data_IF_644363325803
#
_entry.id   IF_644363325803
#
_cell.length_a   1.000
_cell.length_b   1.000
_cell.length_c   1.000
_cell.angle_alpha   90.00
_cell.angle_beta   90.00
_cell.angle_gamma   90.00
#
_symmetry.space_group_name_H-M   'P 1'
#
loop_
_entity.id
_entity.type
_entity.pdbx_description
1 polymer ?
#
# COMPACT_ATOMS: atom_id res chain seq x y z
N UNK A 1 5.98 11.24 2.55
CA UNK A 1 5.74 10.51 3.51
C UNK A 1 5.74 8.91 3.37
N UNK A 2 6.65 7.90 3.39
CA UNK A 2 6.30 6.63 3.75
C UNK A 2 6.12 5.51 4.67
N UNK A 3 5.07 4.80 4.92
CA UNK A 3 4.42 4.30 5.90
C UNK A 3 5.01 2.66 5.39
N UNK A 4 6.12 2.23 6.70
CA UNK A 4 6.37 0.95 6.71
C UNK A 4 6.04 0.01 7.31
N UNK A 5 5.42 -1.16 7.39
CA UNK A 5 4.37 -1.97 8.48
C UNK A 5 6.02 -2.75 8.96
N UNK A 6 6.44 -4.06 8.12
CA UNK A 6 7.33 -4.54 8.51
C UNK A 6 8.50 -4.60 7.67
N UNK A 7 9.87 -4.63 8.65
CA UNK A 7 10.90 -4.61 7.71
C UNK A 7 11.11 -6.06 6.30
N UNK A 8 10.33 -6.83 6.42
CA UNK A 8 10.56 -7.83 4.99
C UNK A 8 9.84 -7.33 4.02
N UNK A 9 9.13 -5.98 4.37
CA UNK A 9 8.16 -5.80 3.13
C UNK A 9 9.00 -4.59 2.59
N UNK A 10 10.36 -4.16 2.79
CA UNK A 10 11.06 -3.22 2.69
C UNK A 10 11.50 -3.11 0.94
N UNK A 11 11.95 -4.05 0.47
CA UNK A 11 11.91 -4.13 -0.61
C UNK A 11 11.28 -4.05 -1.92
N UNK A 12 9.82 -3.42 -1.50
CA UNK A 12 8.80 -3.34 -2.41
C UNK A 12 8.85 -1.60 -2.32
N UNK A 13 9.43 -1.16 -1.59
CA UNK A 13 9.73 0.42 -1.30
C UNK A 13 11.07 1.07 -1.39
N UNK A 14 12.01 0.34 -1.33
CA UNK A 14 13.07 0.83 -1.39
C UNK A 14 13.91 1.14 -2.61
N UNK A 15 13.24 0.49 -3.71
CA UNK A 15 13.47 1.44 -5.03
C UNK A 15 12.79 2.74 -5.25
N UNK A 16 11.76 2.74 -4.47
CA UNK A 16 10.70 4.28 -4.95
C UNK A 16 11.52 5.29 -3.96
N UNK A 17 11.91 5.11 -2.47
CA UNK A 17 12.22 6.07 -1.88
C UNK A 17 13.76 6.20 -2.34
N UNK A 18 14.70 5.30 -2.92
CA UNK A 18 15.99 6.19 -3.59
C UNK A 18 15.57 7.03 -4.86
N UNK A 19 14.72 6.42 -5.82
CA UNK A 19 14.48 7.41 -6.68
C UNK A 19 13.70 8.83 -6.61
N UNK A 20 12.68 8.78 -6.05
CA UNK A 20 12.15 10.02 -5.06
C UNK A 20 13.14 11.10 -4.47
N UNK A 21 14.17 10.55 -4.01
CA UNK A 21 15.45 11.27 -3.14
C UNK A 21 16.21 12.07 -4.25
N UNK A 22 15.61 11.30 -5.82
CA UNK A 22 16.62 12.02 -7.09
C UNK A 22 16.00 13.60 -7.16
N UNK A 23 14.89 13.38 -6.79
CA UNK A 23 14.14 14.91 -6.75
C UNK A 23 14.65 16.00 -5.93
N UNK A 24 15.56 16.87 -6.22
CA UNK A 24 15.81 18.00 -5.27
C UNK A 24 14.73 18.65 -4.95
N UNK A 25 13.17 18.53 -5.08
CA UNK A 25 12.32 19.53 -4.27
C UNK A 25 11.43 18.70 -3.44
N UNK A 26 11.95 17.53 -3.01
CA UNK A 26 10.83 16.11 -2.46
C UNK A 26 11.92 15.87 -1.40
N UNK A 27 11.23 16.21 -0.16
CA UNK A 27 11.42 15.80 1.10
C UNK A 27 10.68 14.05 1.44
N UNK A 28 11.26 13.21 1.09
CA UNK A 28 11.14 11.96 1.36
C UNK A 28 11.21 11.58 2.93
N UNK A 29 10.13 10.88 3.37
CA UNK A 29 10.64 10.48 5.28
C UNK A 29 10.13 8.95 5.26
N UNK A 30 11.05 8.48 5.53
CA UNK A 30 10.64 6.83 5.84
C UNK A 30 9.65 6.85 7.32
N UNK A 31 9.19 6.47 7.89
CA UNK A 31 8.45 6.36 8.86
C UNK A 31 7.82 4.79 9.04
N UNK A 32 8.85 3.89 9.63
CA UNK A 32 8.31 2.34 10.32
C UNK A 32 7.11 2.77 11.51
N UNK A 33 6.43 2.38 11.64
CA UNK A 33 4.67 2.05 12.16
C UNK A 33 4.76 0.39 12.88
N UNK A 34 3.74 0.62 13.79
CA UNK A 34 3.75 -0.11 15.10
C UNK A 34 2.49 -1.25 13.76
N UNK A 35 2.82 -2.44 14.30
CA UNK A 35 1.82 -3.42 14.00
C UNK A 35 1.23 -4.47 14.94
N UNK A 36 0.25 -4.98 14.84
CA UNK A 36 -0.08 -6.38 15.39
C UNK A 36 -0.47 -7.51 15.00
N UNK A 37 -0.32 -8.82 15.90
CA UNK A 37 -0.93 -9.76 15.39
C UNK A 37 -2.20 -10.15 16.33
N UNK A 38 -3.45 -10.58 15.65
CA UNK A 38 -4.71 -10.45 16.17
C UNK A 38 -4.76 -12.07 17.22
N UNK A 39 -5.65 -12.21 17.90
CA UNK A 39 -5.79 -13.43 18.82
C UNK A 39 -7.15 -14.19 17.95
N UNK A 40 -7.44 -15.22 18.51
CA UNK A 40 -8.43 -16.07 17.96
C UNK A 40 -10.04 -15.36 17.72
N UNK A 41 -10.52 -14.28 18.57
CA UNK A 41 -11.30 -13.40 18.78
C UNK A 41 -11.08 -12.52 18.23
N UNK A 42 -10.02 -12.11 17.72
CA UNK A 42 -10.19 -10.50 17.07
C UNK A 42 -9.46 -9.59 17.65
N UNK A 43 -8.63 -9.97 18.54
CA UNK A 43 -8.13 -8.83 19.42
C UNK A 43 -6.99 -8.44 19.16
N UNK A 44 -6.35 -7.48 19.28
CA UNK A 44 -5.18 -7.23 18.69
C UNK A 44 -4.07 -7.50 19.96
N UNK A 45 -3.30 -8.54 19.68
CA UNK A 45 -1.57 -8.72 21.07
C UNK A 45 -0.77 -7.70 21.14
N UNK A 46 0.40 -8.38 21.28
CA UNK A 46 1.24 -7.30 21.97
C UNK A 46 1.50 -6.56 20.54
N UNK A 47 2.26 -5.23 20.62
CA UNK A 47 2.58 -4.33 19.57
C UNK A 47 4.06 -4.42 18.94
N UNK A 48 4.06 -4.81 17.76
CA UNK A 48 5.21 -4.96 17.26
C UNK A 48 5.62 -3.60 16.59
N UNK A 49 6.86 -3.66 16.21
CA UNK A 49 7.69 -2.52 15.42
C UNK A 49 9.07 -3.09 14.92
N UNK A 50 9.53 -2.48 14.14
CA UNK A 50 10.82 -3.79 13.13
C UNK A 50 11.46 -2.44 13.27
N UNK A 51 11.78 -1.69 13.59
CA UNK A 51 12.86 -0.40 13.66
C UNK A 51 14.09 -1.02 13.62
N UNK A 52 14.19 -1.88 14.26
CA UNK A 52 15.61 -2.52 14.72
C UNK A 52 16.00 -3.21 13.58
N UNK A 53 15.15 -3.96 13.00
CA UNK A 53 15.35 -4.94 11.93
C UNK A 53 15.40 -4.25 10.19
N UNK A 54 14.94 -3.39 10.34
CA UNK A 54 15.26 -1.73 9.06
C UNK A 54 16.31 -1.89 8.56
N UNK A 55 16.98 -1.64 7.55
CA UNK A 55 18.33 -1.56 7.20
C UNK A 55 18.99 -0.20 7.51
N UNK A 56 20.00 -0.38 8.24
CA UNK A 56 20.95 0.66 8.90
C UNK A 56 21.25 1.98 8.24
N UNK A 57 21.34 1.62 7.09
CA UNK A 57 21.84 3.21 5.67
C UNK A 57 21.03 3.48 5.05
N UNK A 58 19.92 3.69 5.85
CA UNK A 58 18.61 4.83 6.14
C UNK A 58 18.68 5.68 6.97
N UNK A 59 17.60 6.59 6.96
CA UNK A 59 17.17 7.16 8.07
C UNK A 59 15.57 7.15 8.37
N UNK A 60 15.27 6.46 9.46
CA UNK A 60 14.23 6.57 9.82
C UNK A 60 13.45 7.37 10.61
N UNK A 61 12.35 7.89 10.74
CA UNK A 61 11.96 8.89 11.62
C UNK A 61 10.75 8.36 12.42
N UNK A 62 10.98 8.70 13.81
CA UNK A 62 9.94 8.15 14.94
C UNK A 62 8.90 8.54 14.69
N UNK A 63 7.48 7.39 14.22
CA UNK A 63 6.00 7.80 14.88
C UNK A 63 5.67 8.86 15.74
N UNK A 64 5.76 8.72 16.95
CA UNK A 64 5.42 9.19 17.90
C UNK A 64 6.05 10.36 18.39
N UNK A 65 7.29 11.36 17.55
CA UNK A 65 7.45 12.37 17.42
C UNK A 65 7.06 13.46 16.28
N UNK A 66 6.35 13.01 15.17
CA UNK A 66 5.77 13.89 14.24
C UNK A 66 4.00 13.94 14.20
N UNK A 67 4.03 14.97 14.37
CA UNK A 67 3.09 15.63 14.27
C UNK A 67 2.01 15.82 12.87
N UNK A 68 1.81 15.32 12.46
CA UNK A 68 0.82 15.35 11.37
C UNK A 68 -0.45 16.25 11.14
N UNK A 69 -0.99 17.13 12.61
CA UNK A 69 -1.70 18.25 11.96
C UNK A 69 -0.78 19.70 11.77
N UNK A 70 0.67 19.30 12.00
CA UNK A 70 1.39 20.50 11.57
C UNK A 70 1.98 20.13 10.63
N UNK A 71 2.48 19.59 10.25
CA UNK A 71 3.20 18.63 9.04
C UNK A 71 2.78 17.68 7.97
N UNK A 72 1.52 17.58 7.23
CA UNK A 72 0.54 16.96 6.86
C UNK A 72 1.68 16.46 5.24
N UNK A 73 1.84 15.78 5.12
CA UNK A 73 2.27 15.07 3.75
C UNK A 73 2.03 15.34 2.64
N UNK A 74 2.56 16.07 1.83
CA UNK A 74 1.39 16.20 0.16
C UNK A 74 1.24 14.84 -0.39
N UNK A 75 1.79 13.87 0.15
CA UNK A 75 1.32 12.18 -0.19
C UNK A 75 1.99 11.21 0.88
N UNK A 76 1.22 10.18 1.43
CA UNK A 76 1.27 8.82 1.67
C UNK A 76 1.18 7.89 1.34
N UNK A 77 2.64 7.46 0.80
CA UNK A 77 2.85 5.68 0.46
C UNK A 77 2.76 5.27 1.66
N UNK A 78 1.42 3.97 1.69
CA UNK A 78 1.64 2.82 2.58
C UNK A 78 2.01 1.81 1.41
N UNK A 79 2.45 0.31 2.29
CA UNK A 79 2.51 -1.04 1.18
C UNK A 79 1.57 -2.11 2.02
N UNK A 80 0.89 -1.41 3.06
CA UNK A 80 0.21 -2.61 3.67
C UNK A 80 -1.02 -2.26 3.84
N UNK A 81 -2.16 -2.71 2.96
CA UNK A 81 -3.53 -2.92 2.65
C UNK A 81 -4.23 -2.94 4.03
N UNK A 82 -4.00 -3.84 5.02
CA UNK A 82 -4.15 -4.48 6.24
C UNK A 82 -4.85 -3.33 7.90
N UNK A 83 -5.84 -2.94 7.33
CA UNK A 83 -6.69 -2.16 8.52
C UNK A 83 -7.10 -3.15 9.41
N UNK A 84 -8.61 -2.55 9.95
CA UNK A 84 -9.17 -3.28 10.60
C UNK A 84 -9.67 -4.56 10.31
N UNK A 85 -9.95 -5.41 9.41
CA UNK A 85 -10.06 -6.12 8.36
C UNK A 85 -9.79 -7.51 8.21
N UNK A 86 -8.42 -7.43 8.42
CA UNK A 86 -7.62 -8.34 8.40
C UNK A 86 -7.90 -9.28 9.66
N UNK A 87 -8.14 -10.63 9.08
CA UNK A 87 -8.09 -11.44 10.45
C UNK A 87 -6.88 -11.90 11.74
N UNK A 88 -5.74 -11.74 10.41
CA UNK A 88 -4.34 -12.20 11.26
C UNK A 88 -3.98 -11.04 11.95
N UNK A 89 -3.56 -9.83 11.32
CA UNK A 89 -2.81 -8.57 11.62
C UNK A 89 -3.17 -7.25 11.05
N UNK A 90 -3.03 -6.30 11.75
CA UNK A 90 -3.43 -5.36 12.01
C UNK A 90 -2.23 -3.97 11.95
N UNK A 91 -2.04 -3.14 11.10
CA UNK A 91 -1.34 -1.87 11.63
C UNK A 91 -1.66 -1.10 12.51
N UNK A 92 -1.56 -0.21 13.60
CA UNK A 92 -1.59 0.59 14.56
C UNK A 92 -2.86 1.47 13.82
N UNK A 93 -3.84 1.11 15.10
CA UNK A 93 -5.29 1.77 14.64
C UNK A 93 -5.10 3.10 13.87
N UNK A 94 -4.21 4.28 14.53
CA UNK A 94 -4.10 5.66 14.33
C UNK A 94 -3.60 5.37 13.00
N UNK A 95 -2.55 4.29 12.10
CA UNK A 95 -2.49 4.87 10.85
C UNK A 95 -3.24 3.64 9.89
N UNK A 96 -4.59 3.34 10.51
CA UNK A 96 -5.37 2.92 9.82
C UNK A 96 -6.17 4.09 8.32
N UNK A 97 -6.12 3.23 7.29
CA UNK A 97 -6.28 3.83 5.72
C UNK A 97 -7.02 5.17 6.13
N UNK A 98 -8.64 4.62 6.44
CA UNK A 98 -9.27 5.68 6.53
C UNK A 98 -8.89 7.15 7.67
N UNK A 99 -7.96 6.83 8.45
CA UNK A 99 -7.18 7.97 9.35
C UNK A 99 -6.15 9.09 8.50
N UNK A 100 -5.66 8.09 8.02
CA UNK A 100 -4.29 8.54 7.10
C UNK A 100 -5.09 9.43 6.20
N UNK A 101 -6.04 9.40 5.17
CA UNK A 101 -6.50 10.34 4.29
C UNK A 101 -6.88 11.37 4.92
N UNK A 102 -7.05 11.83 6.34
CA UNK A 102 -7.40 13.11 7.19
C UNK A 102 -5.92 14.25 6.94
N UNK A 103 -4.91 13.44 6.31
CA UNK A 103 -3.59 14.23 6.79
C UNK A 103 -2.91 14.24 4.90
N UNK A 104 -3.14 13.77 3.96
CA UNK A 104 -2.58 13.81 2.91
C UNK A 104 -3.89 14.17 1.70
N UNK A 105 -3.51 14.73 0.77
CA UNK A 105 -4.42 14.75 -0.35
C UNK A 105 -4.05 13.56 -1.03
N UNK A 106 -3.04 12.71 -1.33
CA UNK A 106 -2.42 11.59 -2.69
C UNK A 106 -2.38 10.30 -1.16
N UNK A 107 -3.37 9.52 -0.87
CA UNK A 107 -3.02 8.55 0.01
C UNK A 107 -2.87 7.47 -1.19
N UNK A 108 -1.37 6.86 -1.39
CA UNK A 108 -1.23 5.69 -2.11
C UNK A 108 -1.12 4.56 -1.78
N UNK A 109 -1.20 3.54 -2.54
CA UNK A 109 -1.24 1.95 -1.86
C UNK A 109 -0.22 1.99 -3.48
N UNK A 110 1.03 0.69 -2.67
CA UNK A 110 2.18 0.24 -3.39
C UNK A 110 2.27 -1.32 -2.62
N UNK A 111 1.46 -2.23 -3.12
CA UNK A 111 1.90 -3.88 -2.73
C UNK A 111 3.28 -4.32 -2.10
N UNK A 112 3.56 -4.73 -1.11
CA UNK A 112 4.83 -5.12 -0.74
C UNK A 112 4.93 -6.82 -1.28
N UNK A 113 4.14 -7.07 -1.97
CA UNK A 113 4.25 -8.25 -3.03
C UNK A 113 3.86 -8.35 -4.19
N UNK A 114 4.45 -9.02 -5.11
CA UNK A 114 4.18 -9.37 -6.18
C UNK A 114 3.12 -11.03 -6.37
N UNK A 115 2.51 -11.11 -7.11
CA UNK A 115 1.40 -13.02 -7.45
C UNK A 115 2.17 -13.17 -8.89
N UNK A 116 1.99 -14.89 -9.31
CA UNK A 116 1.53 -14.59 -10.77
C UNK A 116 0.71 -13.79 -11.68
N UNK A 117 0.68 -14.30 -12.71
CA UNK A 117 0.06 -13.50 -13.33
C UNK A 117 -1.39 -13.93 -13.47
N UNK A 118 -2.28 -13.61 -12.59
CA UNK A 118 -3.93 -13.81 -12.24
C UNK A 118 -4.87 -13.58 -12.91
N UNK A 119 -5.46 -14.22 -13.98
CA UNK A 119 -6.71 -13.91 -15.06
C UNK A 119 -8.03 -14.36 -14.72
N UNK A 120 -9.08 -12.96 -14.38
CA UNK A 120 -10.35 -13.19 -14.17
C UNK A 120 -11.08 -14.04 -15.45
N UNK A 121 -11.91 -14.91 -15.05
CA UNK A 121 -12.87 -15.79 -15.84
C UNK A 121 -12.03 -17.29 -15.99
N UNK A 122 -10.69 -17.37 -15.64
CA UNK A 122 -9.81 -18.22 -16.34
C UNK A 122 -9.80 -19.43 -15.02
N UNK A 123 -10.74 -20.99 -15.63
CA UNK A 123 -10.66 -21.84 -14.88
C UNK A 123 -9.63 -22.18 -13.42
N UNK A 124 -8.48 -22.01 -14.51
CA UNK A 124 -7.48 -22.45 -13.27
C UNK A 124 -6.98 -21.50 -12.26
N UNK A 125 -7.43 -20.05 -12.42
CA UNK A 125 -7.02 -18.99 -11.75
C UNK A 125 -8.28 -18.71 -10.76
N UNK A 126 -9.17 -19.78 -10.59
CA UNK A 126 -10.27 -19.65 -10.06
C UNK A 126 -10.15 -19.69 -8.00
N UNK A 127 -8.63 -20.35 -7.95
CA UNK A 127 -8.46 -20.43 -6.49
C UNK A 127 -7.93 -19.35 -6.36
N UNK A 128 -7.34 -18.61 -6.88
CA UNK A 128 -5.78 -17.69 -6.85
C UNK A 128 -7.10 -16.35 -6.92
N UNK A 129 -8.14 -16.09 -7.58
CA UNK A 129 -9.33 -15.10 -7.70
C UNK A 129 -10.02 -14.96 -6.34
N UNK A 130 -10.43 -16.27 -5.38
CA UNK A 130 -11.38 -16.12 -4.47
C UNK A 130 -10.26 -15.87 -3.22
N UNK A 131 -9.31 -16.30 -3.36
CA UNK A 131 -8.02 -15.83 -2.21
C UNK A 131 -7.35 -14.24 -2.38
N UNK A 132 -8.15 -13.51 -3.78
CA UNK A 132 -8.29 -12.04 -3.41
C UNK A 132 -8.40 -10.95 -2.22
N UNK A 133 -9.92 -11.85 -2.13
CA UNK A 133 -10.67 -11.28 -0.79
C UNK A 133 -9.94 -10.58 0.46
N UNK A 134 -8.76 -11.37 0.68
CA UNK A 134 -7.77 -11.43 1.86
C UNK A 134 -6.60 -10.36 1.80
N UNK A 135 -6.60 -9.60 -0.04
CA UNK A 135 -5.44 -8.89 -0.27
C UNK A 135 -6.07 -7.83 -0.72
N UNK A 136 -6.96 -7.55 -1.75
CA UNK A 136 -7.70 -7.02 -2.69
C UNK A 136 -8.97 -6.30 -1.78
N UNK A 137 -9.71 -6.98 -1.61
CA UNK A 137 -10.90 -6.45 -0.81
C UNK A 137 -10.89 -6.35 0.84
N UNK A 138 -9.69 -4.93 0.73
CA UNK A 138 -9.02 -4.40 2.15
C UNK A 138 -9.60 -2.87 2.02
N UNK A 139 -9.65 -2.52 3.15
CA UNK A 139 -9.50 -0.81 3.54
C UNK A 139 -8.96 0.04 2.63
N UNK A 140 -7.47 -0.40 3.18
CA UNK A 140 -6.53 0.30 2.09
C UNK A 140 -6.51 0.65 0.77
N UNK A 141 -7.56 -0.16 0.01
CA UNK A 141 -7.04 0.11 -1.29
C UNK A 141 -8.55 0.74 -1.61
N UNK A 142 -9.90 0.18 -0.94
CA UNK A 142 -11.01 1.44 -1.01
C UNK A 142 -10.45 3.09 -0.68
N UNK A 143 -9.57 3.15 0.15
CA UNK A 143 -9.24 4.73 0.93
C UNK A 143 -7.96 4.83 -0.03
N UNK A 144 -7.26 4.64 -0.49
CA UNK A 144 -6.67 4.57 -1.08
C UNK A 144 -6.74 6.12 -2.91
N UNK A 145 -5.99 6.85 -2.68
CA UNK A 145 -6.68 7.73 -4.24
C UNK A 145 -5.84 6.78 -5.66
N UNK A 146 -5.44 6.26 -5.28
CA UNK A 146 -4.20 5.44 -6.46
C UNK A 146 -3.73 3.68 -6.04
N UNK A 147 -3.72 3.08 -6.46
CA UNK A 147 -3.38 1.41 -6.02
C UNK A 147 -2.28 1.01 -7.10
N UNK A 148 -0.84 0.92 -7.51
CA UNK A 148 -0.14 0.50 -7.91
C UNK A 148 0.49 -0.84 -8.54
N UNK A 149 -0.23 -1.49 -9.55
CA UNK A 149 0.29 -3.14 -9.33
C UNK A 149 1.09 -3.76 -10.74
N UNK A 150 1.54 -4.43 -10.25
CA UNK A 150 2.46 -5.38 -10.83
C UNK A 150 2.33 -5.27 -12.90
N UNK A 151 1.43 -5.77 -12.93
CA UNK A 151 1.21 -5.39 -14.45
C UNK A 151 -0.64 -5.14 -15.26
N UNK A 152 -0.58 -4.92 -16.16
CA UNK A 152 -2.17 -4.81 -16.68
C UNK A 152 -3.02 -6.08 -16.63
N UNK A 153 -2.49 -7.39 -16.41
CA UNK A 153 -3.33 -8.52 -15.88
C UNK A 153 -3.72 -8.00 -15.05
N UNK A 154 -2.96 -7.50 -13.75
CA UNK A 154 -3.26 -8.04 -12.68
C UNK A 154 -4.05 -6.50 -12.29
N UNK A 155 -4.10 -5.98 -12.79
CA UNK A 155 -4.90 -4.57 -12.90
C UNK A 155 -6.24 -4.69 -13.52
N UNK A 156 -6.51 -5.80 -14.34
CA UNK A 156 -8.00 -6.28 -14.63
C UNK A 156 -8.44 -6.81 -13.38
N UNK A 157 -7.42 -7.89 -13.33
CA UNK A 157 -8.18 -9.19 -12.57
C UNK A 157 -8.38 -7.97 -10.69
N UNK A 158 -8.28 -7.29 -10.68
CA UNK A 158 -7.85 -6.16 -9.47
C UNK A 158 -9.36 -5.46 -9.32
N UNK A 159 -9.38 -4.85 -10.85
CA UNK A 159 -11.14 -4.23 -10.89
C UNK A 159 -12.19 -4.92 -11.30
N UNK A 160 -11.85 -6.12 -11.57
CA UNK A 160 -13.20 -7.31 -11.80
C UNK A 160 -13.28 -7.35 -10.36
N UNK A 161 -12.43 -8.00 -9.24
CA UNK A 161 -12.52 -8.14 -8.06
C UNK A 161 -13.08 -7.62 -7.15
N UNK A 162 -12.68 -5.91 -6.96
CA UNK A 162 -13.37 -4.91 -6.85
C UNK A 162 -14.57 -5.29 -6.61
N UNK A 163 -15.06 -4.80 -8.47
CA UNK A 163 -16.19 -4.56 -8.69
C UNK A 163 -17.13 -5.81 -8.68
N UNK A 164 -17.10 -7.27 -8.46
CA UNK A 164 -17.70 -7.65 -7.80
C UNK A 164 -17.81 -7.84 -6.10
N UNK A 165 -16.85 -7.15 -5.33
CA UNK A 165 -16.94 -6.94 -4.23
C UNK A 165 -17.95 -5.83 -3.85
N UNK A 166 -18.07 -4.67 -4.64
CA UNK A 166 -19.09 -3.02 -4.30
C UNK A 166 -19.98 -3.05 -5.35
N UNK A 167 -20.23 -3.98 -6.29
CA UNK A 167 -20.91 -3.70 -7.12
C UNK A 167 -20.36 -3.07 -8.70
N UNK A 168 -21.31 -2.94 -9.06
CA UNK A 168 -21.05 -2.59 -10.91
C UNK A 168 -20.93 -1.26 -11.24
N UNK A 169 -21.54 0.02 -10.16
CA UNK A 169 -21.66 0.89 -9.78
C UNK A 169 -20.32 1.73 -9.90
N UNK A 170 -19.52 0.64 -9.53
CA UNK A 170 -18.10 1.27 -8.83
C UNK A 170 -17.20 0.80 -9.78
N UNK A 171 -17.50 0.16 -10.92
CA UNK A 171 -16.19 0.05 -12.04
C UNK A 171 -15.44 1.13 -12.47
N UNK A 172 -15.97 1.85 -13.03
CA UNK A 172 -15.07 3.34 -13.32
C UNK A 172 -14.46 4.05 -12.33
N UNK A 173 -14.83 3.79 -11.15
CA UNK A 173 -14.32 4.45 -9.86
C UNK A 173 -12.89 3.82 -10.11
N UNK A 174 -12.74 2.32 -10.16
CA UNK A 174 -11.78 1.38 -9.92
C UNK A 174 -10.70 1.10 -10.93
N UNK A 175 -11.24 1.49 -12.26
CA UNK A 175 -10.68 1.73 -13.73
C UNK A 175 -9.59 3.22 -13.67
N UNK A 176 -10.33 4.04 -12.82
CA UNK A 176 -9.29 5.25 -12.10
C UNK A 176 -8.35 4.76 -11.33
N UNK A 177 -8.59 4.55 -10.52
CA UNK A 177 -7.76 4.26 -9.27
C UNK A 177 -6.41 2.99 -8.93
N UNK A 178 -6.70 2.15 -9.71
CA UNK A 178 -5.82 0.96 -10.14
C UNK A 178 -5.06 1.07 -11.08
N UNK A 179 -3.61 1.34 -11.11
CA UNK A 179 -2.63 1.60 -12.52
C UNK A 179 -1.84 0.49 -12.02
N UNK A 180 -1.72 0.11 -13.42
CA UNK A 180 -0.32 -0.86 -13.94
C UNK A 180 0.46 -0.75 -13.84
N UNK A 181 1.73 -0.38 -13.18
CA UNK A 181 3.02 0.46 -12.72
C UNK A 181 4.22 -0.32 -13.38
N UNK A 182 4.04 -1.76 -13.00
CA UNK A 182 5.43 -2.66 -12.40
C UNK A 182 5.69 -2.41 -10.77
N UNK A 183 6.45 -3.28 -10.68
CA UNK A 183 6.78 -3.14 -8.48
C UNK A 183 8.38 -3.13 -8.62
N UNK A 184 8.97 -2.48 -7.60
CA UNK A 184 10.37 -2.88 -7.29
C UNK A 184 10.63 -4.11 -7.72
N UNK A 185 10.34 -5.25 -7.01
CA UNK A 185 10.44 -6.38 -6.78
C UNK A 185 10.59 -7.27 -7.87
N UNK A 186 9.68 -6.29 -9.07
CA UNK A 186 10.19 -6.52 -10.65
C UNK A 186 11.87 -5.26 -11.18
N UNK A 187 12.04 -4.87 -10.46
CA UNK A 187 12.80 -3.88 -11.25
C UNK A 187 12.61 -2.91 -11.98
N UNK A 188 11.23 -2.54 -11.60
CA UNK A 188 10.51 -1.30 -12.14
C UNK A 188 10.35 0.00 -11.71
N UNK A 189 11.31 0.23 -11.00
CA UNK A 189 11.42 1.57 -10.19
C UNK A 189 10.93 2.78 -10.62
N UNK A 190 11.62 3.28 -11.58
CA UNK A 190 11.40 4.17 -12.67
C UNK A 190 10.16 4.30 -13.04
N UNK A 191 9.66 3.15 -13.82
CA UNK A 191 8.21 3.70 -14.37
C UNK A 191 6.75 3.57 -13.15
N UNK A 192 7.36 2.76 -11.92
CA UNK A 192 6.74 2.59 -10.46
C UNK A 192 6.35 4.48 -10.51
N UNK A 193 7.55 4.95 -10.05
CA UNK A 193 8.24 6.23 -9.74
C UNK A 193 7.57 7.26 -10.52
N UNK A 194 7.37 7.12 -11.71
CA UNK A 194 6.95 7.88 -12.71
C UNK A 194 5.40 8.46 -12.83
N UNK A 195 4.98 6.95 -12.46
CA UNK A 195 3.36 7.01 -12.09
C UNK A 195 2.94 7.45 -10.79
N UNK A 196 3.56 7.41 -10.17
CA UNK A 196 3.71 8.09 -8.70
C UNK A 196 3.55 9.28 -8.98
N UNK A 197 4.61 10.01 -9.62
CA UNK A 197 5.10 11.28 -9.39
C UNK A 197 3.73 12.12 -10.65
N UNK A 198 3.17 11.68 -11.78
CA UNK A 198 2.23 12.26 -12.21
C UNK A 198 0.58 12.22 -11.83
N UNK A 199 0.54 10.98 -10.69
CA UNK A 199 -0.42 11.17 -9.98
C UNK A 199 -0.61 12.25 -8.49
N UNK A 200 0.26 12.71 -8.16
CA UNK A 200 0.38 13.41 -7.24
C UNK A 200 0.77 14.96 -7.72
N UNK A 201 1.47 15.35 -8.98
CA UNK A 201 1.34 16.42 -9.81
C UNK A 201 -0.16 16.81 -10.06
N UNK A 202 -0.83 15.79 -10.53
CA UNK A 202 -2.06 16.36 -11.57
C UNK A 202 -3.39 16.81 -10.58
#
# INVERSE_FOLDING_TARGET
LILLDKAKHFASIEGIYKKMLEKEDWEVLLMPIPYYFRSGDGGLLEQEIDVEVFPKEYTYINYKGYDFERNMPDCIVMNSPYDSFNAVQSIDPFFYSSNMKHYTKNLLYVPWFITEEIKWGEEEDGKAIVNMDYYVCQPGLAHADCTFVQSETIRKTYIEKLTEFTGEEFRAMWEKKIVASGSCLQGKDEELVRQILAHVES
#
